data_IF_817204645500
#
_entry.id   IF_817204645500
#
_cell.length_a   1.000
_cell.length_b   1.000
_cell.length_c   1.000
_cell.angle_alpha   90.00
_cell.angle_beta   90.00
_cell.angle_gamma   90.00
#
_symmetry.space_group_name_H-M   'P 1'
#
loop_
_entity.id
_entity.type
_entity.pdbx_description
1 polymer ?
#
# COMPACT_ATOMS: atom_id res chain seq x y z
N UNK A 1 -7.53 0.06 -5.91
CA UNK A 1 -6.95 -0.50 -4.83
C UNK A 1 -6.82 -2.03 -4.87
N UNK A 2 -8.18 -3.08 -5.57
CA UNK A 2 -8.37 -4.41 -5.73
C UNK A 2 -7.17 -4.59 -6.81
N UNK A 3 -6.86 -4.16 -8.04
CA UNK A 3 -5.89 -4.76 -9.15
C UNK A 3 -4.69 -4.70 -8.63
N UNK A 4 -3.98 -4.05 -7.52
CA UNK A 4 -2.92 -4.04 -6.92
C UNK A 4 -2.52 -4.84 -5.63
N UNK A 5 -3.91 -4.89 -5.06
CA UNK A 5 -3.86 -5.48 -3.60
C UNK A 5 -5.07 -6.41 -3.24
N UNK A 6 -4.91 -7.68 -3.98
CA UNK A 6 -6.29 -8.24 -4.54
C UNK A 6 -6.76 -9.15 -2.92
N UNK A 7 -6.05 -9.20 -2.28
CA UNK A 7 -5.92 -9.49 -0.82
C UNK A 7 -6.63 -8.55 -0.38
N UNK A 8 -6.91 -7.35 -0.63
CA UNK A 8 -8.09 -6.35 0.42
C UNK A 8 -9.16 -6.56 -0.27
N UNK A 9 -10.47 -7.44 0.53
CA UNK A 9 -11.62 -7.35 0.15
C UNK A 9 -12.71 -6.31 1.06
N UNK A 10 -12.51 -5.86 1.98
CA UNK A 10 -12.52 -4.95 2.66
C UNK A 10 -12.09 -3.17 2.69
N UNK A 11 -12.51 -1.96 2.62
CA UNK A 11 -12.06 -0.70 2.93
C UNK A 11 -12.81 0.18 3.22
N UNK A 12 -13.05 0.47 4.67
CA UNK A 12 -14.18 1.37 4.99
C UNK A 12 -13.57 2.53 5.90
N UNK A 13 -14.21 3.86 5.75
CA UNK A 13 -13.85 5.09 6.18
C UNK A 13 -14.27 5.03 7.87
N UNK A 14 -13.29 4.71 8.99
CA UNK A 14 -13.82 5.13 9.93
C UNK A 14 -13.90 6.25 10.47
N UNK A 15 -12.76 7.11 10.14
CA UNK A 15 -12.42 8.72 10.55
C UNK A 15 -11.84 9.13 9.26
N UNK A 16 -12.35 9.98 8.62
CA UNK A 16 -11.98 10.99 7.89
C UNK A 16 -11.35 12.50 8.24
N UNK A 17 -10.32 12.97 8.39
CA UNK A 17 -9.65 13.93 8.37
C UNK A 17 -9.58 15.51 7.29
N UNK A 18 -10.10 16.34 7.31
CA UNK A 18 -9.79 17.44 6.57
C UNK A 18 -8.39 17.20 5.45
N UNK A 19 -7.16 17.51 6.39
CA UNK A 19 -5.34 17.72 5.97
C UNK A 19 -5.48 15.83 5.49
N UNK A 20 -6.34 14.71 5.84
CA UNK A 20 -6.26 13.50 5.14
C UNK A 20 -5.60 12.89 6.26
N UNK A 21 -4.06 13.69 6.71
CA UNK A 21 -3.31 13.08 7.75
C UNK A 21 -4.34 12.64 8.93
N UNK A 22 -3.86 11.91 9.61
CA UNK A 22 -4.91 10.57 10.66
C UNK A 22 -6.00 10.27 10.64
N UNK A 23 -6.61 10.02 9.15
CA UNK A 23 -7.33 9.75 8.76
C UNK A 23 -7.10 8.44 9.18
N UNK A 24 -8.53 7.18 8.92
CA UNK A 24 -8.27 6.05 9.44
C UNK A 24 -9.09 5.15 8.83
N UNK A 25 -8.88 4.19 8.33
CA UNK A 25 -9.80 3.31 7.41
C UNK A 25 -9.61 1.65 7.60
N UNK A 26 -11.20 1.38 7.85
CA UNK A 26 -10.76 -0.39 8.32
C UNK A 26 -10.68 -1.15 7.02
N UNK A 27 -9.32 -1.89 6.83
CA UNK A 27 -9.06 -2.99 5.77
C UNK A 27 -9.63 -4.17 6.38
N UNK A 28 -10.49 -5.06 5.39
CA UNK A 28 -9.99 -6.65 5.79
C UNK A 28 -9.24 -6.82 4.62
N UNK A 29 -8.61 -8.23 5.23
CA UNK A 29 -7.54 -8.89 4.36
C UNK A 29 -7.78 -10.40 4.68
N UNK A 30 -7.67 -10.96 3.03
CA UNK A 30 -8.30 -12.59 3.23
C UNK A 30 -6.99 -12.79 2.96
N UNK A 31 -6.31 -14.10 4.05
CA UNK A 31 -5.10 -14.55 3.86
C UNK A 31 -5.69 -16.11 3.63
N UNK A 32 -5.71 -17.01 2.43
CA UNK A 32 -6.24 -18.28 2.53
C UNK A 32 -7.63 -18.16 2.56
N UNK A 33 -8.62 -18.71 3.96
CA UNK A 33 -9.43 -19.15 4.28
C UNK A 33 -9.64 -18.11 5.47
N UNK A 34 -8.96 -17.16 5.70
CA UNK A 34 -9.30 -16.14 7.17
C UNK A 34 -9.37 -14.89 6.15
N UNK A 35 -9.72 -14.11 7.41
CA UNK A 35 -9.98 -12.72 6.84
C UNK A 35 -9.44 -12.72 8.48
N UNK A 36 -8.61 -11.23 8.44
CA UNK A 36 -7.64 -10.00 9.35
C UNK A 36 -8.90 -9.15 9.09
N UNK A 37 -9.10 -8.48 9.76
CA UNK A 37 -9.47 -7.13 9.93
C UNK A 37 -8.50 -5.82 10.66
N UNK A 38 -8.04 -4.86 10.05
CA UNK A 38 -6.96 -3.98 11.20
C UNK A 38 -7.33 -2.53 10.54
N UNK A 39 -7.23 -1.65 11.18
CA UNK A 39 -7.01 -0.24 10.98
C UNK A 39 -5.82 0.36 10.62
N UNK A 40 -6.29 1.20 9.64
CA UNK A 40 -4.87 1.63 8.94
C UNK A 40 -5.11 2.91 8.54
N UNK A 41 -4.19 3.90 9.30
CA UNK A 41 -3.90 5.42 9.30
C UNK A 41 -3.24 6.17 8.51
N UNK A 42 -3.22 6.80 8.12
CA UNK A 42 -2.81 8.11 7.52
C UNK A 42 -1.86 8.64 8.09
N UNK A 43 -0.52 8.28 7.72
CA UNK A 43 0.52 9.19 8.96
C UNK A 43 1.00 10.46 8.29
N UNK A 44 1.38 10.19 6.81
CA UNK A 44 2.01 11.42 6.12
C UNK A 44 1.07 11.27 4.58
N UNK A 45 0.92 12.55 4.09
CA UNK A 45 0.09 12.47 2.80
C UNK A 45 0.72 13.75 1.93
N UNK A 46 1.21 14.21 0.85
CA UNK A 46 1.48 14.88 0.10
C UNK A 46 0.39 14.58 -1.60
N UNK A 47 0.14 15.51 -2.28
CA UNK A 47 -0.54 15.18 -3.54
C UNK A 47 -0.40 16.31 -4.24
N UNK A 48 0.48 16.42 -5.28
CA UNK A 48 0.75 17.74 -5.96
C UNK A 48 1.32 17.03 -7.19
N UNK A 49 1.59 17.69 -8.53
CA UNK A 49 1.74 16.95 -9.50
C UNK A 49 2.49 16.60 -10.33
N UNK A 50 3.88 17.21 -9.40
CA UNK A 50 5.26 16.46 -9.57
C UNK A 50 5.36 15.30 -8.88
N UNK A 51 4.91 15.16 -7.62
CA UNK A 51 5.05 14.19 -6.62
C UNK A 51 3.99 14.34 -5.77
N UNK A 52 3.75 12.28 -5.21
CA UNK A 52 2.82 11.94 -4.26
C UNK A 52 3.26 11.36 -3.31
N UNK A 53 3.42 11.23 -2.24
CA UNK A 53 3.46 11.04 -1.27
C UNK A 53 2.31 10.04 -0.19
N UNK A 54 2.32 9.01 0.28
CA UNK A 54 1.13 8.57 1.34
C UNK A 54 1.83 7.88 1.85
N UNK A 55 1.91 8.08 3.31
CA UNK A 55 2.10 6.89 4.25
C UNK A 55 1.50 6.57 5.51
N UNK A 56 1.26 5.20 5.51
CA UNK A 56 0.51 4.09 6.06
C UNK A 56 0.64 4.01 7.34
N UNK A 57 0.26 3.62 8.44
CA UNK A 57 0.63 2.87 9.64
C UNK A 57 -0.42 1.99 9.97
N UNK A 58 -0.12 0.58 10.30
CA UNK A 58 -1.46 -0.03 10.44
C UNK A 58 -0.70 -1.50 11.87
N UNK A 59 -1.66 -1.96 13.02
CA UNK A 59 -1.22 -2.92 13.23
C UNK A 59 -1.82 -4.18 13.13
N UNK A 60 -0.43 -5.55 13.11
CA UNK A 60 -0.96 -6.80 11.84
C UNK A 60 -0.90 -7.74 13.69
N UNK A 61 -2.16 -8.26 13.49
CA UNK A 61 -2.91 -9.09 14.56
C UNK A 61 -2.16 -8.84 16.29
N UNK A 62 -1.81 -7.68 16.08
CA UNK A 62 -1.45 -7.28 17.62
C UNK A 62 0.18 -7.05 18.04
N UNK A 63 0.37 -7.96 17.14
CA UNK A 63 2.06 -8.77 16.93
C UNK A 63 2.77 -7.60 16.39
N UNK A 64 2.39 -6.91 15.00
CA UNK A 64 3.74 -6.11 14.49
C UNK A 64 2.99 -4.82 13.80
N UNK A 65 3.88 -3.75 14.94
CA UNK A 65 3.43 -2.39 14.11
C UNK A 65 4.04 -2.71 12.40
N UNK A 66 3.43 -2.14 11.66
CA UNK A 66 4.01 -2.39 9.88
C UNK A 66 4.16 -0.61 9.65
N UNK A 67 4.31 0.11 8.72
CA UNK A 67 4.47 0.85 8.05
C UNK A 67 4.56 1.00 6.67
N UNK A 68 3.72 1.36 5.31
CA UNK A 68 4.08 1.26 4.06
C UNK A 68 3.86 2.81 3.30
N UNK A 69 5.14 2.97 2.85
CA UNK A 69 5.29 4.77 2.57
C UNK A 69 5.51 4.15 1.10
N UNK A 70 4.44 4.77 0.06
CA UNK A 70 4.10 5.25 -1.27
C UNK A 70 4.82 6.38 -1.85
N UNK A 71 5.93 6.65 -2.62
CA UNK A 71 6.45 7.41 -3.28
C UNK A 71 6.37 7.74 -4.78
N UNK A 72 5.35 8.66 -5.34
CA UNK A 72 5.82 8.30 -7.05
C UNK A 72 6.29 10.07 -6.99
N UNK A 73 7.58 10.01 -7.59
CA UNK A 73 7.82 11.26 -9.19
C UNK A 73 7.76 11.08 -9.96
N UNK A 74 7.12 12.27 -10.73
CA UNK A 74 7.00 12.31 -11.99
C UNK A 74 8.49 12.71 -12.87
N UNK A 75 8.81 11.36 -13.53
CA UNK A 75 10.11 11.59 -14.32
C UNK A 75 9.77 12.33 -15.93
N UNK A 76 8.63 11.77 -16.74
CA UNK A 76 8.49 12.26 -17.73
C UNK A 76 6.33 12.13 -17.72
N UNK A 77 6.33 12.81 -19.26
CA UNK A 77 4.75 12.64 -18.93
C UNK A 77 4.64 11.18 -18.97
N UNK A 78 4.92 10.20 -19.74
CA UNK A 78 4.74 9.07 -19.66
C UNK A 78 5.54 7.84 -18.41
N UNK A 79 6.30 8.43 -17.72
CA UNK A 79 7.33 7.86 -17.15
C UNK A 79 7.14 8.52 -15.45
N UNK A 80 7.18 7.57 -14.37
CA UNK A 80 6.69 7.96 -12.92
C UNK A 80 7.82 6.28 -12.44
N UNK A 81 8.60 7.48 -11.64
CA UNK A 81 9.54 6.57 -10.41
C UNK A 81 8.66 6.30 -9.36
N UNK A 82 8.30 4.89 -9.11
CA UNK A 82 7.96 4.74 -7.81
C UNK A 82 8.62 4.16 -6.92
N UNK A 83 8.31 4.14 -5.42
CA UNK A 83 9.39 3.91 -4.78
C UNK A 83 7.80 3.07 -3.60
N UNK A 84 8.15 2.10 -3.26
CA UNK A 84 7.51 1.53 -2.12
C UNK A 84 8.47 1.16 -0.84
N UNK A 85 8.01 1.39 0.18
CA UNK A 85 9.44 1.23 1.79
C UNK A 85 7.76 0.25 2.58
N UNK A 86 8.42 -0.72 2.92
CA UNK A 86 7.75 -1.50 4.33
C UNK A 86 8.38 -1.68 5.18
N UNK A 87 8.04 -0.88 6.29
CA UNK A 87 8.93 -1.81 7.79
C UNK A 87 7.84 -2.87 8.00
N UNK A 88 8.13 -3.48 8.98
CA UNK A 88 7.62 -4.79 9.73
C UNK A 88 8.68 -4.24 11.47
N UNK A 89 7.89 -3.80 12.47
CA UNK A 89 8.86 -3.47 13.99
C UNK A 89 7.50 -4.79 14.76
N UNK A 90 8.62 -5.64 15.05
CA UNK A 90 7.55 -6.30 16.15
C UNK A 90 7.38 -5.88 17.48
N UNK A 91 6.21 -5.89 18.04
CA UNK A 91 5.82 -5.53 19.41
C UNK A 91 6.29 -5.87 20.54
N UNK A 92 6.94 -7.39 20.09
CA UNK A 92 7.22 -8.23 21.10
C UNK A 92 8.67 -8.93 20.84
N UNK A 93 9.51 -8.83 21.55
CA UNK A 93 10.90 -9.36 21.38
C UNK A 93 11.15 -10.48 20.99
N UNK A 94 9.88 -11.90 21.42
CA UNK A 94 10.29 -13.03 21.35
C UNK A 94 9.73 -13.28 19.82
N UNK A 95 9.11 -12.31 19.42
CA UNK A 95 8.82 -12.39 17.69
C UNK A 95 9.52 -12.05 16.92
N UNK A 96 10.62 -11.36 16.96
CA UNK A 96 12.04 -11.15 15.92
C UNK A 96 12.18 -12.38 14.49
N UNK A 97 12.71 -14.01 15.56
CA UNK A 97 12.80 -14.51 14.43
C UNK A 97 12.18 -14.49 13.41
N UNK A 98 10.78 -14.41 13.69
CA UNK A 98 9.74 -14.61 12.54
C UNK A 98 9.73 -13.34 10.77
N UNK A 99 10.73 -12.30 11.25
CA UNK A 99 10.98 -11.85 10.38
C UNK A 99 12.41 -11.69 9.48
N UNK A 100 12.70 -12.74 9.73
CA UNK A 100 14.01 -13.27 8.69
C UNK A 100 13.70 -13.83 7.11
N UNK A 101 12.37 -14.24 6.73
CA UNK A 101 12.07 -15.40 5.82
C UNK A 101 11.33 -14.66 4.87
N UNK A 102 10.48 -13.31 4.48
CA UNK A 102 9.57 -13.31 3.75
C UNK A 102 9.57 -11.93 2.83
N UNK A 103 10.45 -10.62 3.35
CA UNK A 103 9.81 -9.29 2.75
C UNK A 103 9.95 -9.36 1.46
N UNK A 104 11.45 -9.48 0.97
CA UNK A 104 11.49 -8.87 -0.81
C UNK A 104 11.03 -9.78 -1.51
N UNK A 105 10.70 -10.97 -1.57
CA UNK A 105 10.04 -11.00 -2.59
C UNK A 105 8.82 -11.04 -2.75
N UNK A 106 7.74 -10.66 -1.93
CA UNK A 106 6.52 -10.20 -1.51
C UNK A 106 6.96 -8.39 -2.16
N UNK A 107 7.49 -7.52 -1.59
CA UNK A 107 7.82 -6.28 -2.08
C UNK A 107 7.99 -6.12 -3.79
N UNK A 108 8.96 -7.45 -4.47
CA UNK A 108 9.08 -7.30 -5.36
C UNK A 108 7.89 -7.35 -6.71
N UNK A 109 6.93 -8.24 -6.28
CA UNK A 109 5.34 -9.02 -6.86
C UNK A 109 4.98 -7.64 -6.79
N UNK A 110 4.55 -7.12 -5.44
CA UNK A 110 3.77 -5.81 -5.63
C UNK A 110 4.00 -4.91 -6.22
N UNK A 111 5.43 -4.31 -6.23
CA UNK A 111 5.98 -3.03 -7.78
C UNK A 111 5.41 -3.86 -8.78
N UNK A 112 6.05 -4.94 -9.34
CA UNK A 112 5.61 -5.78 -10.11
C UNK A 112 4.00 -5.17 -10.90
N UNK A 113 3.12 -5.97 -10.04
CA UNK A 113 1.54 -5.53 -10.20
C UNK A 113 1.05 -4.41 -10.10
N UNK A 114 1.75 -3.39 -9.34
CA UNK A 114 1.54 -1.94 -9.86
C UNK A 114 2.13 -1.61 -10.79
N UNK A 115 3.08 -2.03 -11.62
CA UNK A 115 3.80 -1.34 -12.83
C UNK A 115 2.83 -1.93 -13.93
N UNK A 116 2.50 -3.31 -14.17
CA UNK A 116 1.44 -3.92 -15.06
C UNK A 116 0.30 -3.13 -14.91
N UNK A 117 -0.31 -2.97 -13.64
CA UNK A 117 -2.02 -2.68 -13.63
C UNK A 117 -1.74 -1.02 -14.61
N UNK A 118 -0.67 -0.13 -14.10
CA UNK A 118 -0.86 0.92 -14.44
C UNK A 118 -0.42 1.25 -15.85
N UNK A 119 0.31 0.21 -16.80
CA UNK A 119 1.23 0.21 -17.92
C UNK A 119 -0.41 -0.09 -18.90
N UNK A 120 -1.19 -1.11 -18.50
CA UNK A 120 -2.51 -1.54 -19.25
C UNK A 120 -3.24 -0.98 -18.81
N UNK A 121 -3.65 -0.07 -18.48
CA UNK A 121 -4.81 0.75 -18.32
C UNK A 121 -4.29 2.21 -19.23
N UNK A 122 -2.88 2.32 -19.42
CA UNK A 122 -2.84 3.43 -20.30
C UNK A 122 -2.86 2.72 -21.98
N UNK A 123 -2.76 0.78 -21.81
CA UNK A 123 -2.95 1.42 -23.57
C UNK A 123 -4.02 0.93 -23.55
N UNK A 124 -5.27 0.60 -22.88
CA UNK A 124 -6.49 0.67 -22.79
C UNK A 124 -6.78 2.09 -23.58
N UNK A 125 -6.48 2.81 -22.62
CA UNK A 125 -6.83 4.25 -22.55
C UNK A 125 -6.29 4.70 -24.20
N UNK A 126 -5.38 4.64 -24.40
CA UNK A 126 -5.02 4.88 -25.90
C UNK A 126 -5.23 4.13 -26.95
N UNK A 127 -5.92 2.74 -26.72
CA UNK A 127 -6.66 1.78 -27.84
C UNK A 127 -8.02 2.31 -28.52
N UNK A 128 -8.68 3.44 -26.85
CA UNK A 128 -9.60 4.06 -27.01
C UNK A 128 -10.19 5.49 -28.08
N UNK A 129 -8.76 6.07 -28.34
CA UNK A 129 -8.62 6.74 -28.77
C UNK A 129 -8.18 7.02 -30.55
N UNK A 130 -8.13 6.04 -31.03
CA UNK A 130 -7.68 5.02 -32.25
C UNK A 130 -8.95 4.33 -32.94
#
# INVERSE_FOLDING_TARGET
MQKIMPQVIGHEPVKITQELVGSVYRQKYKEGKRVQEYDVKTLEYLDTAEKKKLKVGFTLASMFEITALYELMKMEDNKTFFRYTITNKPLKWFIKPFLIFESEKVVVRFLERVKQAAESERKQYISTLE
#
